data_IF_908999493714
#
_entry.id   IF_908999493714
#
_cell.length_a   1.000
_cell.length_b   1.000
_cell.length_c   1.000
_cell.angle_alpha   90.00
_cell.angle_beta   90.00
_cell.angle_gamma   90.00
#
_symmetry.space_group_name_H-M   'P 1'
#
loop_
_entity.id
_entity.type
_entity.pdbx_description
1 polymer ?
#
# COMPACT_ATOMS: atom_id res chain seq x y z
N UNK A 1 1.52 7.55 5.35
CA UNK A 1 1.91 9.02 5.64
C UNK A 1 3.42 8.68 5.16
N UNK A 2 3.84 10.52 4.54
CA UNK A 2 5.25 10.44 4.14
C UNK A 2 5.88 11.81 4.89
N UNK A 3 5.55 11.83 6.62
CA UNK A 3 6.16 12.79 7.21
C UNK A 3 7.63 12.20 7.75
N UNK A 4 8.50 13.48 8.37
CA UNK A 4 9.85 13.34 8.44
C UNK A 4 10.17 12.08 9.25
N UNK A 5 9.05 11.23 10.38
CA UNK A 5 9.14 10.50 11.04
C UNK A 5 9.23 9.40 10.66
N UNK A 6 8.69 8.61 9.38
CA UNK A 6 7.91 7.47 8.25
C UNK A 6 9.44 6.50 8.43
N UNK A 7 10.59 7.12 7.91
CA UNK A 7 11.76 6.22 7.56
C UNK A 7 12.14 5.22 9.02
N UNK A 8 12.33 6.06 10.26
CA UNK A 8 12.52 5.67 11.40
C UNK A 8 11.46 4.67 12.12
N UNK A 9 10.14 4.85 11.58
CA UNK A 9 8.95 4.03 11.76
C UNK A 9 9.45 2.90 10.98
N UNK A 10 9.40 3.02 9.62
CA UNK A 10 9.26 1.57 8.93
C UNK A 10 10.65 0.57 9.50
N UNK A 11 11.99 1.28 9.51
CA UNK A 11 13.04 0.48 10.15
C UNK A 11 12.39 -0.04 11.18
N UNK A 12 11.84 0.49 11.99
CA UNK A 12 11.56 -0.45 13.49
C UNK A 12 10.43 -1.54 12.98
N UNK A 13 9.40 -1.17 12.22
CA UNK A 13 8.57 -2.32 12.05
C UNK A 13 9.28 -3.21 11.10
N UNK A 14 10.07 -2.74 10.39
CA UNK A 14 11.21 -4.26 9.36
C UNK A 14 12.10 -5.10 10.32
N UNK A 15 12.48 -4.16 11.63
CA UNK A 15 13.40 -4.44 12.71
C UNK A 15 12.34 -5.65 13.01
N UNK A 16 11.15 -5.70 13.36
CA UNK A 16 10.25 -6.22 14.10
C UNK A 16 10.09 -7.46 13.12
N UNK A 17 9.97 -7.15 11.84
CA UNK A 17 9.79 -8.67 11.36
C UNK A 17 8.50 -8.62 10.32
N UNK A 18 8.11 -7.40 10.51
CA UNK A 18 6.41 -7.29 9.01
C UNK A 18 7.02 -8.36 7.72
N UNK A 19 5.71 -8.61 7.66
CA UNK A 19 5.62 -9.36 6.24
C UNK A 19 5.54 -7.96 5.08
N UNK A 20 4.61 -7.17 5.63
CA UNK A 20 3.88 -6.21 4.45
C UNK A 20 4.48 -4.71 4.88
N UNK A 21 4.75 -3.60 4.86
CA UNK A 21 4.44 -2.14 5.21
C UNK A 21 2.95 -1.44 3.76
N UNK A 22 2.63 -0.57 4.27
CA UNK A 22 1.40 -0.24 3.74
C UNK A 22 1.65 1.38 3.83
N UNK A 23 2.23 1.64 2.66
CA UNK A 23 2.37 3.63 2.53
C UNK A 23 1.17 3.98 1.85
N UNK A 24 0.43 4.10 3.19
CA UNK A 24 -1.00 4.93 3.59
C UNK A 24 -1.58 5.99 3.31
N UNK A 25 -2.13 6.52 2.61
CA UNK A 25 -2.38 8.04 2.57
C UNK A 25 -3.60 8.27 2.08
N UNK A 26 -3.97 9.08 2.10
CA UNK A 26 -5.67 10.01 1.67
C UNK A 26 -5.71 9.80 0.01
N UNK A 27 -4.35 10.12 -0.54
CA UNK A 27 -3.95 10.43 -2.22
C UNK A 27 -2.47 9.76 -2.34
N UNK A 28 -2.40 8.56 -2.98
CA UNK A 28 -1.29 8.18 -3.31
C UNK A 28 -0.63 8.09 -4.70
N UNK A 29 -1.24 9.05 -5.55
CA UNK A 29 -0.82 9.71 -6.51
C UNK A 29 -0.17 10.82 -6.07
N UNK A 30 0.71 10.56 -5.55
CA UNK A 30 1.51 11.92 -5.01
C UNK A 30 3.32 11.55 -4.63
N UNK A 31 4.23 12.68 -5.30
CA UNK A 31 5.72 12.36 -5.22
C UNK A 31 6.37 11.97 -4.12
N UNK A 32 5.13 12.08 -2.89
CA UNK A 32 5.92 11.73 -2.00
C UNK A 32 5.42 10.57 -1.73
N UNK A 33 4.74 9.93 -2.09
CA UNK A 33 4.11 8.47 -1.93
C UNK A 33 4.79 7.74 -2.22
N UNK A 34 4.83 7.78 -3.83
CA UNK A 34 5.45 6.83 -5.17
C UNK A 34 6.95 7.10 -4.60
N UNK A 35 7.73 8.21 -4.04
CA UNK A 35 9.42 8.02 -3.50
C UNK A 35 9.33 7.26 -1.87
N UNK A 36 8.73 7.57 -1.45
CA UNK A 36 8.49 6.45 -0.04
C UNK A 36 8.21 5.04 -0.90
N UNK A 37 7.52 4.72 -1.23
CA UNK A 37 7.32 3.23 -1.88
C UNK A 37 8.75 2.61 -2.26
N UNK A 38 9.36 3.63 -3.43
CA UNK A 38 10.53 2.99 -3.93
C UNK A 38 11.80 3.04 -2.79
N UNK A 39 11.55 4.12 -1.88
CA UNK A 39 12.41 3.90 -0.93
C UNK A 39 12.20 2.95 0.15
N UNK A 40 11.08 2.86 0.46
CA UNK A 40 11.01 1.24 1.14
C UNK A 40 11.42 -0.38 0.68
N UNK A 41 11.26 -0.34 -0.82
CA UNK A 41 11.27 -1.44 -1.77
C UNK A 41 13.31 -1.44 -1.76
N UNK A 42 13.47 -0.36 -2.24
CA UNK A 42 15.08 -0.71 -1.95
C UNK A 42 15.86 -0.65 -1.05
N UNK A 43 15.37 -0.36 0.12
CA UNK A 43 16.18 -0.41 1.70
C UNK A 43 15.42 -1.72 2.10
N UNK A 44 14.24 -2.51 1.89
CA UNK A 44 13.67 -3.26 2.74
C UNK A 44 13.44 -4.07 1.43
N UNK A 45 14.26 -4.72 0.67
CA UNK A 45 13.55 -5.74 -0.21
C UNK A 45 13.23 -7.10 -0.17
N UNK A 46 12.89 -7.25 0.81
CA UNK A 46 12.92 -8.44 2.07
C UNK A 46 11.52 -8.58 2.44
N UNK A 47 10.73 -7.36 2.50
CA UNK A 47 9.25 -6.61 2.72
C UNK A 47 8.78 -6.30 1.66
N UNK A 48 7.47 -7.15 1.86
CA UNK A 48 6.20 -6.36 0.94
C UNK A 48 6.08 -5.00 1.20
N UNK A 49 5.86 -4.24 -0.29
CA UNK A 49 5.45 -2.90 -0.05
C UNK A 49 3.86 -2.36 -0.48
N UNK A 50 2.94 -2.01 -0.19
CA UNK A 50 1.89 -1.45 -1.04
C UNK A 50 1.42 -0.01 -0.39
N UNK A 51 1.30 0.46 -1.80
CA UNK A 51 1.44 1.24 -2.00
C UNK A 51 -0.36 2.30 -2.00
N UNK A 52 -0.80 3.38 -1.91
CA UNK A 52 -2.00 4.03 -2.26
C UNK A 52 -2.71 5.10 -1.05
N UNK A 53 -3.17 5.54 -0.84
CA UNK A 53 -4.76 5.02 -1.65
C UNK A 53 -4.66 5.64 -3.02
N UNK A 54 -5.29 4.85 -3.77
CA UNK A 54 -5.64 5.47 -5.50
C UNK A 54 -7.32 5.35 -5.97
N UNK A 55 -7.25 5.31 -7.17
CA UNK A 55 -8.45 5.48 -7.94
C UNK A 55 -8.33 5.55 -9.47
N UNK A 56 -7.28 5.05 -10.14
CA UNK A 56 -6.58 5.43 -11.35
C UNK A 56 -5.77 4.56 -11.70
N UNK A 57 -5.69 4.07 -13.09
CA UNK A 57 -4.62 2.90 -13.63
C UNK A 57 -3.58 3.52 -14.05
N UNK A 58 -3.27 5.13 -14.02
CA UNK A 58 -1.76 5.80 -14.37
C UNK A 58 -1.61 5.87 -13.04
N UNK A 59 -1.98 5.63 -11.78
CA UNK A 59 -1.70 6.07 -9.98
C UNK A 59 -1.19 4.71 -10.07
N UNK A 60 -1.54 3.63 -10.28
CA UNK A 60 -1.48 2.28 -10.32
C UNK A 60 -0.16 1.78 -10.65
N UNK A 61 0.13 2.25 -12.13
CA UNK A 61 1.59 2.40 -12.82
C UNK A 61 2.62 3.02 -12.52
N UNK A 62 2.20 4.20 -11.77
CA UNK A 62 3.18 5.20 -11.18
C UNK A 62 3.66 4.59 -9.86
N UNK A 63 3.16 3.83 -8.92
CA UNK A 63 2.97 3.01 -7.88
C UNK A 63 4.35 1.59 -8.49
N UNK A 64 3.59 0.93 -8.93
CA UNK A 64 3.98 0.06 -9.58
C UNK A 64 5.76 -0.40 -10.49
N UNK A 65 5.53 1.20 -10.89
CA UNK A 65 7.13 1.42 -11.78
C UNK A 65 7.93 1.92 -10.64
N UNK A 66 7.65 2.07 -9.34
CA UNK A 66 8.36 2.64 -7.86
C UNK A 66 8.20 1.17 -7.15
N UNK A 67 7.81 -0.01 -7.26
CA UNK A 67 8.32 -1.04 -7.02
C UNK A 67 7.16 -1.42 -5.40
N UNK A 68 5.91 -0.85 -5.66
CA UNK A 68 4.84 -1.85 -5.12
C UNK A 68 4.54 -3.29 -5.50
N UNK A 69 4.38 -3.88 -4.65
CA UNK A 69 4.10 -5.10 -5.13
C UNK A 69 2.94 -5.32 -4.72
N UNK A 70 2.06 -4.14 -4.25
CA UNK A 70 0.29 -4.25 -4.69
C UNK A 70 0.20 -2.41 -4.59
N UNK A 71 -1.36 -2.55 -4.93
CA UNK A 71 -1.84 -0.85 -4.46
C UNK A 71 -3.14 -1.41 -3.86
N UNK A 72 -2.82 -0.11 -3.55
CA UNK A 72 -4.69 0.05 -2.44
C UNK A 72 -5.65 0.66 -2.77
N UNK A 73 -6.75 0.26 -3.30
CA UNK A 73 -7.94 1.17 -4.10
C UNK A 73 -9.12 1.63 -3.26
N UNK A 74 -9.16 2.92 -3.39
CA UNK A 74 -10.48 3.80 -2.96
C UNK A 74 -9.94 5.07 -2.58
N UNK A 75 -11.02 6.21 -3.20
CA UNK A 75 -10.90 7.28 -2.53
C UNK A 75 -12.48 7.80 -1.85
N UNK A 76 -12.79 7.56 -1.13
CA UNK A 76 -13.80 8.05 -0.24
C UNK A 76 -14.99 7.36 0.06
N UNK A 77 -14.97 5.84 -0.24
CA UNK A 77 -15.66 4.74 -0.47
C UNK A 77 -15.79 4.53 1.20
N UNK A 78 -15.25 4.29 2.62
CA UNK A 78 -15.18 4.41 3.75
C UNK A 78 -15.91 4.50 4.48
N UNK A 79 -17.11 3.61 5.07
CA UNK A 79 -18.19 4.30 5.40
C UNK A 79 -18.29 5.13 6.64
N UNK A 80 -17.24 5.83 7.43
CA UNK A 80 -16.97 6.96 8.47
C UNK A 80 -15.60 7.60 7.18
N UNK A 81 -15.70 7.86 6.44
CA UNK A 81 -15.38 8.15 5.14
C UNK A 81 -15.90 9.52 4.86
N UNK A 82 -15.24 11.32 5.19
CA UNK A 82 -16.11 11.93 5.30
C UNK A 82 -15.66 12.84 3.98
N UNK A 83 -14.35 12.17 3.11
CA UNK A 83 -13.58 12.96 1.84
C UNK A 83 -14.61 13.57 0.79
N UNK A 84 -15.33 12.69 0.59
CA UNK A 84 -16.78 12.93 -0.78
C UNK A 84 -17.59 14.00 -0.17
N UNK A 85 -17.91 14.47 1.33
CA UNK A 85 -18.53 15.66 1.97
C UNK A 85 -17.99 16.67 1.94
N UNK A 86 -16.67 16.80 2.53
CA UNK A 86 -15.83 17.50 3.01
C UNK A 86 -14.74 18.03 1.79
N UNK A 87 -14.31 17.28 0.71
CA UNK A 87 -13.77 17.22 -0.56
C UNK A 87 -14.12 17.59 -1.54
N UNK A 88 -15.50 16.98 -1.98
CA UNK A 88 -15.82 16.49 -2.94
C UNK A 88 -15.66 15.99 -3.59
N UNK A 89 -13.96 14.72 -3.53
CA UNK A 89 -13.51 14.09 -4.11
C UNK A 89 -13.64 12.53 -3.66
N UNK A 90 -13.99 11.72 -5.31
CA UNK A 90 -14.22 10.31 -4.07
C UNK A 90 -14.38 9.87 -6.06
N UNK A 91 -14.65 8.36 -5.63
CA UNK A 91 -14.60 7.00 -6.95
C UNK A 91 -15.52 6.13 -6.49
N UNK A 92 -16.42 6.06 -7.19
CA UNK A 92 -17.42 4.56 -6.91
C UNK A 92 -16.86 3.73 -6.60
N UNK A 93 -16.76 2.85 -6.05
CA UNK A 93 -15.63 1.94 -5.43
C UNK A 93 -15.41 0.55 -6.46
N UNK A 94 -16.59 0.33 -7.27
CA UNK A 94 -16.53 -0.89 -8.40
C UNK A 94 -15.80 -0.05 -9.36
N UNK A 95 -16.32 1.08 -9.91
CA UNK A 95 -15.53 1.63 -11.16
C UNK A 95 -13.97 1.93 -10.39
N UNK A 96 -13.80 2.03 -9.37
CA UNK A 96 -12.25 2.48 -9.27
C UNK A 96 -11.40 0.80 -9.13
N UNK A 97 -11.90 -0.25 -8.77
CA UNK A 97 -11.48 -1.31 -8.64
C UNK A 97 -11.24 -1.61 -10.14
N UNK A 98 -12.92 -1.51 -11.37
CA UNK A 98 -12.27 -2.07 -12.17
C UNK A 98 -11.54 -1.47 -13.44
N UNK A 99 -11.40 -0.12 -13.11
CA UNK A 99 -10.60 1.16 -14.26
C UNK A 99 -9.21 0.58 -13.32
N UNK A 100 -8.78 0.79 -12.62
CA UNK A 100 -7.44 0.62 -11.67
C UNK A 100 -6.84 -0.59 -12.69
N UNK A 101 -7.99 -1.57 -12.23
CA UNK A 101 -7.10 -3.34 -13.18
C UNK A 101 -7.16 -3.38 -14.80
N UNK A 102 -8.44 -3.22 -15.40
CA UNK A 102 -8.50 -3.44 -16.77
C UNK A 102 -7.68 -2.41 -17.19
N UNK A 103 -7.04 -1.22 -17.12
CA UNK A 103 -6.23 -0.38 -17.87
C UNK A 103 -5.04 -0.52 -17.44
N UNK A 104 -4.05 -1.33 -16.71
CA UNK A 104 -2.80 -1.48 -16.55
C UNK A 104 -2.69 -2.15 -17.15
N UNK A 105 -1.17 -1.86 -18.11
CA UNK A 105 -0.98 -2.51 -18.68
C UNK A 105 -0.59 -4.11 -18.22
N UNK A 106 -0.09 -5.51 -19.10
CA UNK A 106 0.30 -6.60 -18.72
C UNK A 106 1.63 -6.49 -17.84
N UNK A 107 2.73 -5.54 -18.24
CA UNK A 107 3.92 -5.32 -17.16
C UNK A 107 3.54 -5.18 -16.27
N UNK A 108 2.39 -4.44 -15.13
CA UNK A 108 2.55 -4.00 -13.91
C UNK A 108 1.64 -4.59 -13.53
N UNK A 109 0.97 -5.95 -14.38
CA UNK A 109 -0.18 -6.66 -13.57
C UNK A 109 0.29 -6.99 -12.11
N UNK A 110 1.77 -7.02 -11.93
CA UNK A 110 1.75 -8.31 -11.06
C UNK A 110 1.88 -7.65 -9.50
N UNK A 111 1.64 -5.95 -9.41
CA UNK A 111 1.67 -4.64 -8.27
C UNK A 111 0.12 -4.57 -8.88
N UNK A 112 -0.94 -5.00 -9.95
CA UNK A 112 -1.94 -4.90 -9.75
C UNK A 112 -3.08 -6.08 -9.14
N UNK A 113 -2.33 -6.93 -8.22
CA UNK A 113 -2.94 -7.86 -7.21
C UNK A 113 -4.26 -6.59 -6.74
N UNK A 114 -5.07 -6.04 -6.50
CA UNK A 114 -6.12 -5.23 -6.35
C UNK A 114 -6.43 -6.34 -4.96
N UNK A 115 -6.06 -6.25 -3.53
CA UNK A 115 -6.50 -6.68 -2.63
C UNK A 115 -8.11 -6.24 -2.21
N UNK A 116 -8.77 -7.46 -2.81
CA UNK A 116 -10.30 -7.35 -2.38
C UNK A 116 -10.56 -8.52 -1.67
N UNK A 117 -9.99 -8.17 -0.45
CA UNK A 117 -10.66 -9.06 0.98
C UNK A 117 -9.58 -10.33 0.89
N UNK A 118 -9.42 -10.83 2.22
CA UNK A 118 -8.55 -11.03 3.19
C UNK A 118 -7.85 -11.74 2.54
N UNK A 119 -5.90 -11.41 3.42
CA UNK A 119 -5.26 -12.13 2.81
C UNK A 119 -4.67 -13.51 2.56
N UNK A 120 -5.20 -14.60 1.62
CA UNK A 120 -4.10 -15.49 1.63
C UNK A 120 -3.39 -15.42 0.82
N UNK A 121 -2.09 -15.93 2.33
CA UNK A 121 -1.07 -15.55 2.46
C UNK A 121 -0.46 -16.63 1.71
N UNK A 122 0.15 -16.81 0.55
CA UNK A 122 1.26 -16.71 -0.22
C UNK A 122 2.44 -16.94 0.98
N UNK A 123 2.51 -18.20 1.68
CA UNK A 123 3.47 -18.22 2.68
C UNK A 123 4.79 -18.35 1.85
N UNK A 124 5.67 -17.66 2.01
CA UNK A 124 7.00 -17.70 2.22
C UNK A 124 7.33 -17.72 3.45
N UNK A 125 8.51 -18.90 3.67
CA UNK A 125 8.84 -19.31 4.99
C UNK A 125 9.27 -18.23 6.31
N UNK A 126 8.89 -17.35 6.68
CA UNK A 126 9.09 -16.17 7.15
C UNK A 126 9.59 -17.20 9.11
N UNK A 127 10.65 -16.64 9.50
CA UNK A 127 11.01 -17.04 10.89
C UNK A 127 10.42 -16.31 12.04
N UNK A 128 9.10 -16.74 11.99
CA UNK A 128 7.61 -16.33 12.82
C UNK A 128 8.57 -16.24 14.30
N UNK A 129 9.00 -15.00 15.09
CA UNK A 129 8.77 -14.91 17.02
C UNK A 129 7.54 -15.25 17.06
N UNK A 130 6.85 -15.64 17.64
CA UNK A 130 5.40 -16.15 18.25
C UNK A 130 4.82 -14.23 19.20
N UNK A 131 3.97 -13.87 18.55
CA UNK A 131 3.35 -12.93 18.74
C UNK A 131 3.17 -12.31 20.36
N UNK A 132 3.09 -13.42 21.36
CA UNK A 132 3.42 -12.75 22.66
C UNK A 132 4.77 -12.65 23.16
N UNK A 133 6.33 -12.68 22.18
CA UNK A 133 7.11 -12.01 22.23
C UNK A 133 7.23 -10.62 22.15
N UNK A 134 6.08 -10.33 21.19
CA UNK A 134 6.34 -8.76 21.08
C UNK A 134 5.79 -7.83 22.14
N UNK A 135 4.68 -8.33 22.80
CA UNK A 135 4.03 -7.51 23.86
C UNK A 135 4.58 -7.33 25.11
N UNK A 136 5.81 -7.87 25.82
CA UNK A 136 6.78 -7.83 26.59
C UNK A 136 7.67 -6.95 26.65
N UNK A 137 7.65 -5.94 25.34
CA UNK A 137 8.35 -4.92 25.74
C UNK A 137 7.96 -3.48 25.22
N UNK A 138 7.06 -3.32 26.06
CA UNK A 138 5.90 -2.12 26.23
C UNK A 138 6.06 -1.66 27.88
#
# INVERSE_FOLDING_TARGET
STGGDTEARVAALAEAGVDVIVVDTAHGHSRGVIERVRWVKQNFPDVQVIGGNIATSHAALALAEAGADAVKVGIGPGSICTTRIVAGIGVPQISAVSTTITSTPASASAATRASVSPPVLTAAPTRRRPWSSLQASG
#
